data_IF_895591296055
#
_entry.id   IF_895591296055
#
_cell.length_a   1.000
_cell.length_b   1.000
_cell.length_c   1.000
_cell.angle_alpha   90.00
_cell.angle_beta   90.00
_cell.angle_gamma   90.00
#
_symmetry.space_group_name_H-M   'P 1'
#
loop_
_entity.id
_entity.type
_entity.pdbx_description
1 polymer ?
#
# COMPACT_ATOMS: atom_id res chain seq x y z
N UNK A 1 -49.35 -40.61 -43.98
CA UNK A 1 -49.04 -40.33 -42.89
C UNK A 1 -47.90 -39.29 -43.64
N UNK A 2 -48.06 -38.06 -43.97
CA UNK A 2 -46.79 -37.01 -44.05
C UNK A 2 -46.70 -36.44 -43.13
N UNK A 3 -45.32 -36.15 -42.74
CA UNK A 3 -45.38 -34.77 -41.64
C UNK A 3 -45.54 -33.92 -42.56
N UNK A 4 -45.68 -32.37 -42.16
CA UNK A 4 -45.39 -31.18 -43.04
C UNK A 4 -44.06 -30.67 -43.05
N UNK A 5 -43.45 -30.51 -43.55
CA UNK A 5 -42.56 -29.88 -43.86
C UNK A 5 -42.02 -28.31 -43.41
N UNK A 6 -41.17 -27.92 -43.30
CA UNK A 6 -40.51 -26.77 -42.63
C UNK A 6 -41.34 -25.31 -42.08
N UNK A 7 -41.44 -25.93 -40.83
CA UNK A 7 -41.16 -24.34 -40.25
C UNK A 7 -40.43 -23.46 -39.76
N UNK A 8 -39.78 -22.75 -41.06
CA UNK A 8 -38.79 -21.98 -40.99
C UNK A 8 -39.31 -20.40 -40.28
N UNK A 9 -39.54 -20.49 -39.35
CA UNK A 9 -39.26 -18.73 -38.52
C UNK A 9 -38.78 -17.99 -38.96
N UNK A 10 -38.71 -16.74 -39.79
CA UNK A 10 -38.37 -15.41 -40.40
C UNK A 10 -37.70 -14.99 -39.01
N UNK A 11 -36.68 -14.82 -38.65
CA UNK A 11 -35.81 -14.26 -37.67
C UNK A 11 -35.55 -12.46 -38.44
N UNK A 12 -36.45 -11.46 -37.62
CA UNK A 12 -36.55 -10.51 -38.18
C UNK A 12 -35.08 -9.30 -38.48
N UNK A 13 -34.56 -9.05 -38.88
CA UNK A 13 -33.38 -7.96 -39.07
C UNK A 13 -32.77 -7.20 -38.32
N UNK A 14 -34.23 -7.20 -37.42
CA UNK A 14 -33.89 -6.18 -36.14
C UNK A 14 -33.70 -7.01 -34.59
N UNK A 15 -34.21 -8.61 -34.47
CA UNK A 15 -34.13 -9.03 -33.66
C UNK A 15 -32.90 -10.03 -33.66
N UNK A 16 -31.84 -9.72 -35.25
CA UNK A 16 -30.67 -9.95 -35.35
C UNK A 16 -29.32 -9.18 -34.83
N UNK A 17 -29.72 -8.00 -35.01
CA UNK A 17 -29.20 -6.81 -34.61
C UNK A 17 -29.35 -6.81 -33.38
N UNK A 18 -30.45 -7.02 -32.17
CA UNK A 18 -30.37 -6.99 -30.95
C UNK A 18 -29.48 -8.42 -30.19
N UNK A 19 -29.58 -9.56 -30.99
CA UNK A 19 -28.90 -10.27 -30.83
C UNK A 19 -27.25 -10.46 -30.70
N UNK A 20 -26.87 -9.28 -31.85
CA UNK A 20 -25.53 -9.41 -32.17
C UNK A 20 -24.81 -8.24 -31.31
N UNK A 21 -25.76 -7.08 -30.94
CA UNK A 21 -25.16 -6.24 -29.86
C UNK A 21 -25.13 -6.64 -28.67
N UNK A 22 -26.03 -7.55 -28.36
CA UNK A 22 -26.23 -8.16 -26.79
C UNK A 22 -24.70 -8.91 -26.60
N UNK A 23 -23.75 -9.73 -27.71
CA UNK A 23 -23.23 -10.24 -28.08
C UNK A 23 -21.63 -9.68 -27.70
N UNK A 24 -22.19 -8.40 -28.15
CA UNK A 24 -20.63 -7.60 -28.60
C UNK A 24 -20.47 -6.70 -26.75
N UNK A 25 -21.53 -6.98 -26.94
CA UNK A 25 -21.65 -5.86 -25.14
C UNK A 25 -21.25 -7.08 -24.14
N UNK A 26 -21.63 -8.12 -24.15
CA UNK A 26 -21.03 -9.49 -23.47
C UNK A 26 -19.37 -9.70 -23.95
N UNK A 27 -18.77 -9.89 -25.17
CA UNK A 27 -17.81 -9.85 -25.29
C UNK A 27 -16.47 -9.19 -25.04
N UNK A 28 -17.46 -7.52 -24.89
CA UNK A 28 -17.05 -6.04 -24.76
C UNK A 28 -16.42 -6.13 -23.13
N UNK A 29 -17.22 -6.82 -21.86
CA UNK A 29 -17.13 -7.11 -20.87
C UNK A 29 -16.04 -7.99 -19.86
N UNK A 30 -15.42 -8.85 -21.31
CA UNK A 30 -14.90 -9.75 -20.57
C UNK A 30 -13.41 -9.64 -20.90
N UNK A 31 -12.80 -8.82 -20.39
CA UNK A 31 -11.64 -8.24 -19.79
C UNK A 31 -11.10 -7.47 -19.21
N UNK A 32 -11.55 -7.30 -18.03
CA UNK A 32 -10.85 -6.82 -17.49
C UNK A 32 -10.44 -7.17 -15.82
N UNK A 33 -9.16 -7.98 -15.68
CA UNK A 33 -8.59 -8.46 -14.90
C UNK A 33 -8.85 -7.87 -13.49
N UNK A 34 -9.15 -8.19 -12.12
CA UNK A 34 -9.50 -7.73 -11.19
C UNK A 34 -8.04 -6.91 -10.78
N UNK A 35 -8.00 -5.81 -9.92
CA UNK A 35 -6.47 -5.09 -9.53
C UNK A 35 -6.32 -5.94 -8.56
N UNK A 36 -4.70 -6.40 -8.81
CA UNK A 36 -4.23 -7.39 -7.67
C UNK A 36 -4.47 -7.01 -6.27
N UNK A 37 -3.99 -4.95 -6.62
CA UNK A 37 -4.07 -4.37 -5.36
C UNK A 37 -5.56 -3.49 -5.31
N UNK A 38 -5.74 -3.66 -3.87
CA UNK A 38 -6.90 -2.22 -3.70
C UNK A 38 -6.10 -1.05 -2.78
N UNK A 39 -6.41 -0.25 -2.82
CA UNK A 39 -6.54 1.18 -2.09
C UNK A 39 -7.41 1.04 -1.17
N UNK A 40 -5.95 0.79 0.47
CA UNK A 40 -7.17 0.94 1.70
C UNK A 40 -6.52 2.05 2.34
N UNK A 41 -6.27 2.89 1.76
CA UNK A 41 -5.48 4.44 2.49
C UNK A 41 -5.87 4.72 3.35
N UNK A 42 -7.86 4.92 2.54
CA UNK A 42 -8.29 5.84 3.39
C UNK A 42 -9.39 5.36 4.71
N UNK A 43 -9.16 3.66 4.77
CA UNK A 43 -9.71 2.80 5.73
C UNK A 43 -8.78 2.74 6.98
N UNK A 44 -7.43 2.67 6.44
CA UNK A 44 -6.63 2.25 7.81
C UNK A 44 -5.80 3.48 7.76
N UNK A 45 -4.91 4.46 7.20
CA UNK A 45 -4.61 5.01 7.63
C UNK A 45 -5.69 6.74 7.96
N UNK A 46 -5.23 7.79 9.10
CA UNK A 46 -5.80 8.79 9.43
C UNK A 46 -5.63 9.52 7.91
N UNK A 47 -6.25 10.54 7.52
CA UNK A 47 -5.78 11.62 6.30
C UNK A 47 -5.16 12.79 6.92
N UNK A 48 -4.32 12.45 8.09
CA UNK A 48 -3.62 13.81 9.07
C UNK A 48 -1.78 13.55 8.40
N UNK A 49 -1.43 15.02 7.97
CA UNK A 49 -0.04 14.29 7.85
C UNK A 49 1.03 14.12 8.73
N UNK A 50 0.78 14.07 9.82
CA UNK A 50 2.24 13.15 10.93
C UNK A 50 1.95 11.57 10.79
N UNK A 51 0.51 10.95 10.47
CA UNK A 51 0.60 9.85 10.08
C UNK A 51 0.42 9.42 8.57
N UNK A 52 0.39 10.44 7.64
CA UNK A 52 0.40 9.77 6.43
C UNK A 52 0.83 11.11 5.43
N UNK A 53 1.90 11.66 5.75
CA UNK A 53 2.65 12.74 4.57
C UNK A 53 2.40 12.26 3.26
N UNK A 54 1.95 13.29 2.42
CA UNK A 54 2.51 13.18 0.99
C UNK A 54 4.31 13.23 0.71
N UNK A 55 4.67 12.12 0.57
CA UNK A 55 6.14 12.14 0.46
C UNK A 55 6.78 11.00 0.11
N UNK A 56 7.66 11.05 -0.39
CA UNK A 56 8.42 9.91 -1.24
C UNK A 56 8.90 8.56 0.05
N UNK A 57 8.33 7.53 0.02
CA UNK A 57 8.98 6.35 0.89
C UNK A 57 9.31 5.41 0.16
N UNK A 58 10.85 4.64 0.35
CA UNK A 58 11.41 3.83 -0.26
C UNK A 58 12.03 2.73 0.38
N UNK A 59 11.51 2.18 1.69
CA UNK A 59 12.08 1.42 2.58
C UNK A 59 10.50 1.18 4.03
N UNK A 60 10.44 -0.19 3.89
CA UNK A 60 9.87 -0.37 5.20
C UNK A 60 10.40 -1.97 5.84
N UNK A 61 10.13 -1.57 7.25
CA UNK A 61 10.93 -2.98 8.06
C UNK A 61 9.56 -2.76 9.14
N UNK A 62 9.49 -4.27 10.08
CA UNK A 62 8.10 -4.71 10.63
C UNK A 62 8.68 -5.02 11.71
N UNK A 63 8.51 -4.60 12.83
CA UNK A 63 9.19 -5.12 14.36
C UNK A 63 8.46 -4.22 16.06
N UNK A 64 8.91 -5.01 16.85
CA UNK A 64 7.97 -4.70 17.84
C UNK A 64 8.56 -3.50 18.37
N UNK A 65 8.08 -2.12 18.35
CA UNK A 65 9.28 -1.04 18.84
C UNK A 65 9.00 -0.49 19.84
N UNK A 66 8.05 -0.72 20.63
CA UNK A 66 7.70 0.07 21.70
C UNK A 66 7.58 -1.30 22.70
N UNK A 67 7.83 -2.46 22.61
CA UNK A 67 8.07 -4.01 23.30
C UNK A 67 6.70 -4.20 23.82
N UNK A 68 5.38 -4.05 23.07
CA UNK A 68 4.40 -4.43 23.81
C UNK A 68 3.63 -5.58 22.93
N UNK A 69 4.49 -6.19 21.83
CA UNK A 69 3.75 -7.13 21.62
C UNK A 69 3.16 -6.90 20.03
N UNK A 70 3.08 -6.14 20.26
CA UNK A 70 2.46 -5.94 18.25
C UNK A 70 3.18 -5.19 17.96
N UNK A 71 3.20 -5.64 16.44
CA UNK A 71 3.79 -5.12 15.79
C UNK A 71 3.85 -3.50 14.95
N UNK A 72 4.58 -2.95 14.80
CA UNK A 72 4.82 -1.59 14.05
C UNK A 72 5.43 -1.71 13.02
N UNK A 73 4.69 -1.13 11.69
CA UNK A 73 5.21 -0.42 10.58
C UNK A 73 6.29 0.59 10.65
N UNK A 74 7.50 0.31 10.11
CA UNK A 74 8.46 1.38 9.89
C UNK A 74 8.86 1.84 8.56
N UNK A 75 8.37 3.33 8.51
CA UNK A 75 8.53 3.55 6.91
C UNK A 75 9.86 4.52 6.96
N UNK A 76 10.57 4.45 5.55
CA UNK A 76 11.86 4.91 5.58
C UNK A 76 11.37 6.23 4.67
N UNK A 77 11.67 7.48 5.10
CA UNK A 77 10.73 8.81 4.78
C UNK A 77 11.67 9.72 3.77
N UNK A 78 11.49 10.26 2.57
CA UNK A 78 12.84 10.91 1.55
C UNK A 78 11.95 11.66 1.49
N UNK A 79 13.25 13.51 2.15
CA UNK A 79 12.74 14.49 2.18
C UNK A 79 11.65 15.19 3.12
N UNK A 80 11.67 14.40 4.16
CA UNK A 80 10.81 13.75 5.29
C UNK A 80 10.82 13.16 6.31
N UNK A 81 9.84 13.00 7.05
CA UNK A 81 9.86 12.19 7.87
C UNK A 81 10.01 10.87 8.20
N UNK A 82 10.34 9.87 8.82
CA UNK A 82 9.74 8.58 8.74
C UNK A 82 8.97 8.20 9.71
N UNK A 83 8.31 7.43 9.63
CA UNK A 83 7.07 6.86 10.33
C UNK A 83 7.00 5.55 11.24
N UNK A 84 6.57 5.88 12.14
CA UNK A 84 6.37 4.29 13.31
C UNK A 84 5.15 4.06 13.48
N UNK A 85 4.63 3.12 12.16
CA UNK A 85 2.90 3.05 12.68
C UNK A 85 2.23 2.18 13.37
N UNK A 86 1.34 2.35 14.52
CA UNK A 86 1.23 1.42 14.93
C UNK A 86 -0.25 1.64 15.12
N UNK A 87 -0.83 -0.08 14.89
CA UNK A 87 -2.22 -0.52 14.57
C UNK A 87 -3.70 -0.41 15.84
N UNK A 88 -3.81 0.63 16.06
CA UNK A 88 -5.06 1.12 16.84
C UNK A 88 -6.13 0.53 16.76
N UNK A 89 -6.73 -0.69 17.48
CA UNK A 89 -7.34 -1.56 17.27
C UNK A 89 -8.64 -0.99 17.34
N UNK A 90 -8.90 -0.35 18.76
CA UNK A 90 -10.38 0.04 19.40
C UNK A 90 -10.69 1.61 17.46
N UNK A 91 -9.81 1.98 17.21
CA UNK A 91 -9.76 2.90 16.17
C UNK A 91 -9.85 2.39 14.36
N UNK A 92 -9.52 0.97 14.87
CA UNK A 92 -9.59 0.57 13.38
C UNK A 92 -8.19 1.10 12.37
N UNK A 93 -7.47 1.67 12.88
CA UNK A 93 -6.33 2.89 12.17
C UNK A 93 -5.17 2.68 12.74
N UNK A 94 -4.03 2.63 11.74
CA UNK A 94 -2.36 3.11 12.02
C UNK A 94 -2.34 4.55 12.41
N UNK A 95 -1.68 4.30 13.31
CA UNK A 95 -1.28 5.53 14.02
C UNK A 95 0.39 5.93 14.17
N UNK A 96 0.90 7.26 13.75
CA UNK A 96 2.16 6.96 13.81
C UNK A 96 2.55 7.77 15.60
N UNK A 97 3.44 6.80 15.91
CA UNK A 97 3.99 6.61 17.41
C UNK A 97 5.46 7.18 17.49
N UNK A 98 5.94 7.85 16.32
CA UNK A 98 7.04 8.46 16.47
C UNK A 98 6.56 10.00 16.04
N UNK A 99 5.97 11.05 17.15
CA UNK A 99 5.80 11.97 17.37
C UNK A 99 6.49 12.99 17.51
N UNK A 100 6.66 14.11 17.03
CA UNK A 100 7.65 15.24 17.20
C UNK A 100 7.70 15.90 18.61
N UNK A 101 7.93 15.65 19.44
CA UNK A 101 8.08 15.80 20.98
C UNK A 101 9.61 15.06 21.17
N UNK A 102 10.38 16.05 22.28
CA UNK A 102 11.92 15.92 22.11
C UNK A 102 11.69 14.71 23.31
N UNK A 103 10.65 14.65 24.28
CA UNK A 103 10.75 14.01 25.33
C UNK A 103 10.38 12.33 24.74
N UNK A 104 9.70 12.10 23.18
CA UNK A 104 9.00 10.54 22.87
C UNK A 104 10.65 9.81 22.95
N UNK A 105 9.92 8.79 23.23
CA UNK A 105 11.29 7.48 23.18
C UNK A 105 11.55 7.26 21.94
N UNK A 106 10.98 7.36 20.41
CA UNK A 106 10.58 7.83 19.31
C UNK A 106 10.95 9.01 18.22
N UNK A 107 11.34 9.77 19.39
CA UNK A 107 11.87 11.54 18.39
C UNK A 107 13.01 11.18 17.48
N UNK A 108 14.20 10.03 18.10
CA UNK A 108 14.96 9.74 16.92
C UNK A 108 14.59 9.40 15.62
N UNK A 109 13.70 8.24 15.56
CA UNK A 109 13.45 8.13 14.83
C UNK A 109 12.02 8.37 13.75
N UNK A 110 11.88 9.43 14.45
CA UNK A 110 10.62 10.13 13.09
C UNK A 110 11.74 11.31 12.31
N UNK A 111 12.61 11.41 12.84
CA UNK A 111 14.01 11.87 11.96
C UNK A 111 13.48 13.02 10.68
N UNK A 112 12.84 14.14 10.94
CA UNK A 112 11.61 15.09 10.37
C UNK A 112 12.22 15.40 9.12
N UNK A 113 13.97 15.76 9.05
CA UNK A 113 14.46 16.42 7.91
C UNK A 113 15.21 15.11 7.29
N UNK A 114 14.88 14.04 7.24
CA UNK A 114 15.71 12.89 7.56
C UNK A 114 15.39 12.66 5.59
N UNK A 115 16.64 11.93 5.14
CA UNK A 115 16.82 11.25 3.65
C UNK A 115 16.82 10.09 3.50
N UNK A 116 16.28 9.18 4.38
CA UNK A 116 16.16 7.66 4.13
C UNK A 116 15.40 7.05 2.92
N UNK A 117 16.45 5.82 2.68
CA UNK A 117 16.03 5.52 1.07
C UNK A 117 16.26 3.85 1.53
N UNK A 118 16.21 3.45 3.16
CA UNK A 118 15.90 1.93 3.53
C UNK A 118 15.70 1.78 4.68
N UNK A 119 15.98 0.78 5.21
CA UNK A 119 15.31 0.31 6.45
C UNK A 119 15.11 -1.21 6.70
N UNK A 120 15.98 -1.51 8.09
CA UNK A 120 15.94 -2.96 8.34
C UNK A 120 15.60 -3.11 10.09
N UNK A 121 15.55 -4.32 10.30
CA UNK A 121 15.07 -4.41 11.48
C UNK A 121 16.09 -5.92 11.81
N UNK A 122 16.80 -6.14 13.24
CA UNK A 122 17.15 -7.47 13.45
C UNK A 122 18.06 -6.92 14.67
N UNK A 123 17.97 -8.33 15.52
CA UNK A 123 18.19 -8.12 16.64
C UNK A 123 19.60 -8.94 16.44
N UNK A 124 20.74 -7.88 16.96
CA UNK A 124 22.06 -7.37 16.10
C UNK A 124 22.99 -8.18 17.87
N UNK A 125 22.73 -8.22 18.67
CA UNK A 125 23.10 -8.59 20.23
C UNK A 125 22.58 -9.38 20.63
N UNK A 126 21.84 -10.33 20.33
CA UNK A 126 20.89 -11.12 20.77
C UNK A 126 20.16 -11.15 21.91
N UNK A 127 19.59 -9.74 22.14
CA UNK A 127 18.61 -9.46 23.84
C UNK A 127 17.61 -9.79 23.12
N UNK A 128 17.07 -10.19 22.27
CA UNK A 128 15.38 -10.56 21.80
C UNK A 128 14.69 -9.85 21.68
N UNK A 129 15.41 -8.14 21.48
CA UNK A 129 14.99 -6.95 20.43
C UNK A 129 15.56 -6.27 19.13
N UNK A 130 14.62 -6.63 18.32
CA UNK A 130 15.33 -5.94 17.19
C UNK A 130 16.06 -4.39 17.13
N UNK A 131 16.91 -4.13 16.76
CA UNK A 131 17.58 -2.80 16.43
C UNK A 131 17.32 -2.13 14.91
N UNK A 132 16.68 -1.03 14.90
CA UNK A 132 16.55 -0.42 13.77
C UNK A 132 17.88 0.34 12.79
N UNK A 133 18.08 0.02 11.45
CA UNK A 133 18.77 1.01 10.91
C UNK A 133 18.11 1.56 9.86
N UNK A 134 18.61 3.18 9.54
CA UNK A 134 17.79 3.67 8.46
C UNK A 134 19.23 3.42 7.42
N UNK A 135 19.47 2.98 5.95
CA UNK A 135 19.82 4.20 5.23
C UNK A 135 19.66 4.87 4.77
N UNK A 136 20.10 6.05 4.86
CA UNK A 136 20.59 7.62 4.53
C UNK A 136 21.18 8.13 3.94
N UNK A 137 20.71 9.08 2.66
CA UNK A 137 21.23 9.38 1.65
C UNK A 137 22.06 10.77 2.11
N UNK A 138 21.92 11.25 2.87
CA UNK A 138 21.85 12.99 3.36
C UNK A 138 22.66 13.72 2.26
N UNK A 139 22.60 13.47 1.29
CA UNK A 139 22.99 14.24 0.16
C UNK A 139 24.31 14.09 -0.28
N UNK A 140 24.78 12.45 -0.37
CA UNK A 140 26.37 11.55 -0.21
C UNK A 140 26.22 10.67 -1.26
N UNK A 141 25.43 10.62 -1.88
CA UNK A 141 25.36 9.65 -2.93
C UNK A 141 25.92 10.70 -4.28
N UNK A 142 27.39 10.50 -4.29
CA UNK A 142 27.94 10.05 -5.84
C UNK A 142 29.42 10.10 -5.17
N UNK A 143 29.17 8.63 -5.97
CA UNK A 143 30.62 8.41 -5.76
C UNK A 143 31.63 9.37 -6.34
N UNK A 144 32.96 10.42 -6.15
CA UNK A 144 32.97 10.98 -6.81
C UNK A 144 34.49 9.71 -7.36
N UNK A 145 34.02 9.68 -8.86
CA UNK A 145 34.63 9.02 -9.67
C UNK A 145 36.15 9.25 -9.53
N UNK A 146 37.48 8.51 -9.44
CA UNK A 146 38.42 8.52 -9.35
C UNK A 146 39.14 9.58 -10.81
#
# INVERSE_FOLDING_TARGET
MGLPADFFIPVSKMMLLSLLLSVIIYCGAAQRSDPMFTAVTNTVLPPDYESNPTQLNYGVAITDVDNDGDFEIIVAGYNGPNLVLKYIKEKGRLVNIAVDERSSPFYALRDRQGNAIGVTACDIDGDGREEIYFLNTNNAFSGNDF
#
